data_IF_411452010303
#
_entry.id   IF_411452010303
#
_cell.length_a   1.000
_cell.length_b   1.000
_cell.length_c   1.000
_cell.angle_alpha   90.00
_cell.angle_beta   90.00
_cell.angle_gamma   90.00
#
_symmetry.space_group_name_H-M   'P 1'
#
loop_
_entity.id
_entity.type
_entity.pdbx_description
1 polymer ?
#
# COMPACT_ATOMS: atom_id res chain seq x y z
N UNK A 1 -11.70 49.21 39.78
CA UNK A 1 -12.55 47.81 41.62
C UNK A 1 -12.34 45.96 40.95
N UNK A 2 -10.41 46.18 41.38
CA UNK A 2 -10.42 46.13 42.92
C UNK A 2 -10.70 44.93 43.34
N UNK A 3 -10.24 43.34 43.72
CA UNK A 3 -9.08 43.57 44.31
C UNK A 3 -9.10 42.07 44.42
N UNK A 4 -7.51 41.40 43.96
CA UNK A 4 -6.29 41.00 44.91
C UNK A 4 -6.68 40.25 46.35
N UNK A 5 -6.05 39.28 46.38
CA UNK A 5 -5.22 38.78 47.33
C UNK A 5 -4.75 36.96 47.09
N UNK A 6 -3.29 36.30 47.12
CA UNK A 6 -2.15 36.66 48.13
C UNK A 6 -1.89 35.40 49.10
N UNK A 7 -1.18 34.34 48.38
CA UNK A 7 -0.17 33.51 49.12
C UNK A 7 -0.31 32.63 50.32
N UNK A 8 -0.07 31.64 50.13
CA UNK A 8 0.66 31.36 51.28
C UNK A 8 1.57 29.91 50.78
N UNK A 9 2.62 29.93 50.99
CA UNK A 9 3.68 29.20 51.00
C UNK A 9 3.78 28.65 52.47
N UNK A 10 4.37 27.11 53.05
CA UNK A 10 4.73 26.68 53.65
C UNK A 10 6.19 25.87 53.68
N UNK A 11 7.38 25.80 53.74
CA UNK A 11 8.33 24.66 54.15
C UNK A 11 8.48 24.04 55.34
N UNK A 12 8.30 23.12 55.60
CA UNK A 12 9.09 22.21 56.68
C UNK A 12 9.92 21.07 56.32
N UNK A 13 11.14 21.94 57.37
CA UNK A 13 12.40 21.52 57.45
C UNK A 13 12.76 20.23 58.06
N UNK A 14 13.61 19.40 57.67
CA UNK A 14 14.31 18.20 58.24
C UNK A 14 14.27 17.96 59.67
N UNK A 15 14.59 16.67 60.38
CA UNK A 15 15.18 15.93 61.27
C UNK A 15 15.61 14.55 60.90
N UNK A 16 16.93 15.41 61.44
CA UNK A 16 17.85 13.76 61.98
C UNK A 16 17.87 13.15 62.95
N UNK A 17 17.94 11.76 63.33
CA UNK A 17 18.65 11.20 64.59
C UNK A 17 19.10 9.94 64.39
N UNK A 18 20.34 9.95 64.80
CA UNK A 18 21.68 9.30 65.08
C UNK A 18 20.89 7.74 65.94
N UNK A 19 21.95 6.90 65.79
CA UNK A 19 22.79 5.50 65.82
C UNK A 19 22.07 4.97 67.33
N UNK A 20 22.33 4.02 67.51
CA UNK A 20 23.19 3.19 68.34
C UNK A 20 23.69 1.74 67.80
N UNK A 21 25.04 1.79 67.69
CA UNK A 21 25.85 0.22 67.43
C UNK A 21 25.49 -0.67 68.95
N UNK A 22 25.27 -1.99 68.39
CA UNK A 22 25.83 -3.13 69.37
C UNK A 22 26.56 -4.09 68.53
N UNK A 23 28.01 -4.07 68.85
CA UNK A 23 28.59 -5.60 68.79
C UNK A 23 27.71 -6.86 69.42
N UNK A 24 28.04 -8.06 67.97
CA UNK A 24 27.79 -9.06 68.98
C UNK A 24 28.59 -10.14 68.13
N UNK A 25 29.59 -10.77 68.46
CA UNK A 25 30.61 -11.82 67.53
C UNK A 25 30.09 -13.17 67.71
N UNK A 26 29.27 -14.19 66.66
CA UNK A 26 29.66 -15.25 67.18
C UNK A 26 29.93 -16.34 65.12
N UNK A 27 31.13 -16.56 65.50
CA UNK A 27 31.59 -18.05 64.52
C UNK A 27 31.07 -18.70 63.43
N UNK A 28 31.26 -18.72 62.50
CA UNK A 28 31.42 -19.26 60.77
C UNK A 28 31.22 -20.65 60.74
N UNK A 29 30.56 -21.06 60.16
CA UNK A 29 31.10 -22.48 59.28
C UNK A 29 31.07 -22.02 57.60
N UNK A 30 31.97 -22.78 57.00
CA UNK A 30 32.76 -22.51 56.05
C UNK A 30 31.63 -23.47 54.93
N UNK A 31 31.03 -22.53 53.85
CA UNK A 31 30.02 -23.13 52.89
C UNK A 31 30.47 -22.63 51.63
N UNK A 32 31.14 -23.81 51.17
CA UNK A 32 31.48 -23.94 49.44
C UNK A 32 30.22 -23.25 48.61
N UNK A 33 30.48 -22.23 47.98
CA UNK A 33 29.49 -21.36 47.08
C UNK A 33 30.05 -22.31 45.56
N UNK A 34 29.50 -23.34 45.60
CA UNK A 34 29.61 -23.29 43.91
C UNK A 34 29.44 -21.95 43.37
N UNK A 35 29.56 -21.91 42.30
CA UNK A 35 29.82 -20.80 41.25
C UNK A 35 29.38 -21.31 40.20
N UNK A 36 27.88 -21.27 39.97
CA UNK A 36 27.35 -21.65 38.64
C UNK A 36 27.79 -19.81 37.97
N UNK A 37 28.56 -19.90 36.46
CA UNK A 37 28.12 -18.84 35.88
C UNK A 37 27.40 -19.37 34.51
N UNK A 38 26.34 -19.12 34.98
CA UNK A 38 25.34 -18.52 33.75
C UNK A 38 25.75 -17.78 32.51
N UNK A 39 26.29 -18.38 31.51
CA UNK A 39 26.98 -17.64 30.64
C UNK A 39 25.84 -17.07 29.59
N UNK A 40 25.00 -15.87 30.05
CA UNK A 40 24.88 -15.16 28.72
C UNK A 40 25.15 -15.81 27.74
N UNK A 41 24.48 -16.23 26.87
CA UNK A 41 24.67 -15.90 25.30
C UNK A 41 24.28 -14.55 24.92
N UNK A 42 24.91 -13.84 24.10
CA UNK A 42 24.75 -12.68 23.81
C UNK A 42 23.96 -12.53 22.51
N UNK A 43 23.42 -13.02 21.93
CA UNK A 43 22.73 -13.69 20.71
C UNK A 43 22.98 -12.28 20.04
N UNK A 44 23.78 -11.80 19.08
CA UNK A 44 23.95 -10.89 18.08
C UNK A 44 22.18 -10.41 17.71
N UNK A 45 22.04 -9.45 17.53
CA UNK A 45 20.57 -9.29 16.89
C UNK A 45 20.74 -9.56 15.33
N UNK A 46 20.01 -10.50 15.08
CA UNK A 46 20.27 -10.66 13.31
C UNK A 46 20.08 -9.58 12.69
N UNK A 47 20.73 -9.89 11.41
CA UNK A 47 20.98 -8.57 10.65
C UNK A 47 19.77 -7.97 10.17
N UNK A 48 18.90 -6.97 10.42
CA UNK A 48 18.41 -6.05 9.66
C UNK A 48 17.75 -6.71 8.18
N UNK A 49 16.45 -7.32 7.87
CA UNK A 49 16.68 -7.70 6.80
C UNK A 49 16.66 -6.51 5.95
N UNK A 50 17.52 -6.30 4.84
CA UNK A 50 17.62 -5.26 4.05
C UNK A 50 16.54 -4.74 3.41
N UNK A 51 16.13 -3.59 3.60
CA UNK A 51 14.91 -3.09 3.24
C UNK A 51 14.59 -2.99 1.28
N UNK A 52 13.41 -3.54 1.26
CA UNK A 52 13.27 -3.07 -0.43
C UNK A 52 13.38 -1.91 -0.60
N UNK A 53 14.31 -1.57 -1.53
CA UNK A 53 13.99 -0.49 -2.59
C UNK A 53 13.55 -0.69 -3.85
N UNK A 54 12.66 0.79 -4.51
CA UNK A 54 12.25 0.57 -5.74
C UNK A 54 13.05 1.78 -6.65
N UNK A 55 13.25 1.76 -7.90
CA UNK A 55 14.68 2.97 -8.77
C UNK A 55 13.37 2.52 -10.08
N UNK A 56 13.91 3.26 -10.57
CA UNK A 56 13.22 3.22 -12.34
C UNK A 56 14.71 3.98 -13.14
N UNK A 57 15.03 2.93 -14.17
CA UNK A 57 16.48 3.04 -14.65
C UNK A 57 15.49 3.12 -16.14
N UNK A 58 15.51 4.17 -16.99
CA UNK A 58 14.73 3.83 -18.07
C UNK A 58 13.30 3.96 -18.25
N UNK A 59 13.01 2.80 -19.13
CA UNK A 59 11.79 2.37 -19.01
C UNK A 59 11.49 0.98 -17.77
N UNK A 60 12.66 0.35 -17.16
CA UNK A 60 12.52 -0.26 -16.29
C UNK A 60 12.27 -0.11 -14.89
N UNK A 61 11.70 -1.25 -13.82
CA UNK A 61 11.27 -0.89 -12.48
C UNK A 61 12.75 -1.96 -11.96
N UNK A 62 13.56 -1.60 -11.18
CA UNK A 62 14.18 -2.17 -10.06
C UNK A 62 14.07 -2.44 -8.91
N UNK A 63 14.16 -3.62 -8.00
CA UNK A 63 13.90 -3.82 -7.10
C UNK A 63 15.63 -4.17 -6.19
N UNK A 64 15.83 -3.36 -5.06
CA UNK A 64 17.40 -3.75 -4.70
C UNK A 64 18.18 -3.40 -5.57
N UNK A 65 18.52 -2.40 -6.88
CA UNK A 65 18.97 -2.46 -7.98
C UNK A 65 19.02 -3.31 -9.08
N UNK A 66 18.19 -4.58 -8.72
CA UNK A 66 18.07 -5.43 -9.97
C UNK A 66 17.03 -4.98 -10.69
N UNK A 67 17.28 -5.11 -11.95
CA UNK A 67 15.43 -4.97 -12.97
C UNK A 67 14.55 -5.87 -12.63
N UNK A 68 13.38 -6.13 -12.16
CA UNK A 68 12.46 -7.07 -11.88
C UNK A 68 11.95 -7.72 -13.05
N UNK A 69 11.43 -9.45 -12.35
CA UNK A 69 11.82 -10.42 -13.61
C UNK A 69 13.07 -10.43 -13.78
N UNK A 70 14.44 -10.17 -13.97
CA UNK A 70 15.62 -10.38 -14.49
C UNK A 70 15.26 -11.17 -15.84
N UNK A 71 15.63 -11.07 -16.62
CA UNK A 71 16.45 -12.03 -17.76
C UNK A 71 14.66 -13.13 -18.04
N UNK A 72 13.51 -13.09 -17.53
CA UNK A 72 12.76 -13.44 -17.96
C UNK A 72 11.58 -13.14 -19.03
N UNK A 73 11.40 -13.87 -19.86
CA UNK A 73 11.17 -14.05 -21.39
C UNK A 73 9.74 -14.67 -21.54
N UNK A 74 8.72 -14.91 -21.51
CA UNK A 74 7.56 -15.44 -21.82
C UNK A 74 6.74 -14.99 -22.56
N UNK A 75 5.95 -16.40 -23.62
CA UNK A 75 5.88 -16.76 -25.60
C UNK A 75 6.41 -15.41 -26.02
N UNK A 76 7.93 -15.24 -26.12
CA UNK A 76 8.38 -14.35 -26.79
C UNK A 76 8.22 -12.91 -26.10
N UNK A 77 7.70 -12.48 -25.03
CA UNK A 77 7.65 -11.02 -24.10
C UNK A 77 8.21 -11.18 -23.06
N UNK A 78 9.01 -9.75 -23.31
CA UNK A 78 10.28 -9.43 -22.78
C UNK A 78 9.47 -9.01 -20.91
N UNK A 79 9.56 -9.67 -20.21
CA UNK A 79 8.44 -9.25 -18.58
C UNK A 79 10.11 -8.32 -17.84
N UNK A 80 11.11 -8.32 -18.14
CA UNK A 80 12.60 -8.16 -17.48
C UNK A 80 11.81 -5.98 -17.58
N UNK A 81 11.98 -5.76 -16.54
CA UNK A 81 11.94 -4.12 -15.96
C UNK A 81 10.35 -3.94 -15.36
N UNK A 82 9.50 -4.94 -15.89
CA UNK A 82 7.84 -4.73 -15.97
C UNK A 82 7.76 -4.37 -13.84
N UNK A 83 6.20 -4.02 -13.77
CA UNK A 83 6.01 -4.12 -12.46
C UNK A 83 4.36 -4.91 -12.53
N UNK A 84 4.18 -6.08 -12.68
CA UNK A 84 3.02 -6.84 -12.30
C UNK A 84 2.39 -6.40 -11.18
N UNK A 85 1.50 -6.13 -11.06
CA UNK A 85 0.27 -5.63 -9.64
C UNK A 85 -1.31 -5.97 -9.75
N UNK A 86 -1.44 -5.66 -9.09
CA UNK A 86 -2.79 -5.21 -8.65
C UNK A 86 -3.62 -4.72 -7.79
N UNK A 87 -4.62 -3.73 -8.11
CA UNK A 87 -5.18 -3.02 -7.42
C UNK A 87 -6.23 -3.18 -6.30
N UNK A 88 -5.76 -3.19 -4.36
CA UNK A 88 -5.96 -3.72 -3.34
C UNK A 88 -6.29 -3.00 -2.64
N UNK A 89 -6.44 -1.51 -3.16
CA UNK A 89 -7.15 -0.45 -2.51
C UNK A 89 -7.80 -0.55 -0.86
N UNK A 90 -8.59 -1.87 -0.98
CA UNK A 90 -9.80 -2.28 0.72
C UNK A 90 -8.91 -2.41 1.20
N UNK A 91 -7.53 -2.90 1.81
CA UNK A 91 -6.61 -3.15 2.96
C UNK A 91 -6.79 -2.64 3.56
N UNK A 92 -6.50 -1.14 3.61
CA UNK A 92 -6.89 -0.30 4.85
C UNK A 92 -8.20 0.34 5.08
N UNK A 93 -9.02 -0.02 4.55
CA UNK A 93 -10.24 0.38 3.94
C UNK A 93 -11.25 0.58 6.10
N UNK A 94 -11.41 1.92 6.17
CA UNK A 94 -12.37 2.16 7.12
C UNK A 94 -13.49 2.86 7.03
N UNK A 95 -14.64 2.88 7.38
CA UNK A 95 -15.69 4.04 7.08
C UNK A 95 -16.36 4.51 8.19
N UNK A 96 -16.12 5.95 8.08
CA UNK A 96 -16.31 7.07 9.39
C UNK A 96 -17.88 7.24 9.62
N UNK A 97 -18.67 6.92 8.43
CA UNK A 97 -19.96 7.29 8.97
C UNK A 97 -20.72 5.94 9.11
N UNK A 98 -21.46 6.56 10.27
CA UNK A 98 -22.47 5.13 10.84
C UNK A 98 -23.67 4.89 10.25
N UNK A 99 -23.85 5.07 8.76
CA UNK A 99 -25.27 5.23 8.26
C UNK A 99 -24.88 4.00 7.02
N UNK A 100 -23.64 4.32 6.83
CA UNK A 100 -22.89 3.00 5.95
C UNK A 100 -21.83 2.38 6.32
N UNK A 101 -21.52 2.26 7.51
CA UNK A 101 -20.66 1.12 7.49
C UNK A 101 -21.23 -0.26 8.02
N UNK A 102 -22.19 -0.30 8.87
CA UNK A 102 -23.05 -1.92 8.77
C UNK A 102 -23.21 -2.64 6.97
N UNK A 103 -23.15 -1.58 6.48
CA UNK A 103 -22.97 -2.25 4.72
C UNK A 103 -21.99 -3.32 4.70
N UNK A 104 -21.02 -2.73 5.46
CA UNK A 104 -19.51 -3.97 5.51
C UNK A 104 -18.79 -4.91 6.12
N UNK A 105 -20.03 -5.31 7.01
CA UNK A 105 -20.33 -6.28 7.80
C UNK A 105 -19.93 -7.66 7.12
N UNK A 106 -18.63 -8.17 7.95
CA UNK A 106 -18.33 -9.48 7.34
C UNK A 106 -19.43 -10.62 7.77
N UNK A 107 -19.62 -12.12 7.08
CA UNK A 107 -20.70 -13.00 6.65
C UNK A 107 -21.00 -13.34 8.29
N UNK A 108 -19.70 -13.60 8.94
CA UNK A 108 -19.22 -14.41 9.66
C UNK A 108 -20.04 -14.15 11.23
N UNK A 109 -19.55 -12.74 11.06
CA UNK A 109 -19.43 -11.89 13.01
C UNK A 109 -20.99 -10.52 12.83
N UNK A 110 -21.46 -10.64 11.24
CA UNK A 110 -22.76 -9.34 11.06
C UNK A 110 -22.29 -7.87 11.38
N UNK A 111 -20.87 -7.79 11.75
CA UNK A 111 -20.05 -6.39 11.98
C UNK A 111 -18.90 -6.71 11.11
N UNK A 112 -18.48 -4.83 10.83
CA UNK A 112 -17.06 -4.18 10.39
C UNK A 112 -16.01 -4.79 11.13
N UNK A 113 -14.88 -4.80 10.64
CA UNK A 113 -13.66 -4.53 11.69
C UNK A 113 -12.56 -4.23 10.49
N UNK A 114 -12.56 -3.08 10.72
CA UNK A 114 -11.21 -2.70 9.82
C UNK A 114 -9.98 -3.33 10.32
N UNK A 115 -9.43 -3.58 11.94
CA UNK A 115 -8.46 -4.51 11.95
C UNK A 115 -8.12 -5.38 11.01
N UNK A 116 -9.31 -6.11 11.32
CA UNK A 116 -9.64 -7.56 10.85
C UNK A 116 -9.08 -7.75 9.46
N UNK A 117 -9.68 -6.52 8.68
CA UNK A 117 -9.49 -6.42 7.57
C UNK A 117 -8.23 -6.62 6.82
N UNK A 118 -7.42 -5.05 7.68
CA UNK A 118 -5.77 -5.28 7.60
C UNK A 118 -5.30 -6.76 7.71
N UNK A 119 -5.14 -7.13 9.16
CA UNK A 119 -4.64 -8.08 9.50
C UNK A 119 -4.81 -9.36 8.42
N UNK A 120 -6.25 -9.88 7.81
CA UNK A 120 -6.62 -10.52 6.87
C UNK A 120 -5.32 -10.25 5.43
N UNK A 121 -5.23 -9.03 5.07
CA UNK A 121 -5.18 -7.98 4.06
C UNK A 121 -3.29 -8.85 4.20
N UNK A 122 -2.89 -8.36 5.20
CA UNK A 122 -1.03 -8.74 5.52
C UNK A 122 -1.05 -10.37 5.62
N UNK A 123 -2.10 -11.22 6.09
CA UNK A 123 -1.63 -12.69 5.79
C UNK A 123 -2.14 -13.43 4.39
N UNK A 124 -2.51 -12.85 3.46
CA UNK A 124 -2.41 -13.00 2.41
C UNK A 124 -1.35 -12.50 1.52
N UNK A 125 -0.58 -11.04 1.66
CA UNK A 125 0.38 -11.11 1.10
C UNK A 125 1.70 -11.98 0.20
N UNK A 126 1.74 -12.98 1.54
CA UNK A 126 2.99 -13.90 0.95
C UNK A 126 2.43 -14.83 -0.31
N UNK A 127 1.47 -15.40 -0.16
CA UNK A 127 0.41 -16.01 -0.82
C UNK A 127 0.75 -15.39 -2.35
N UNK A 128 -0.07 -14.36 -2.42
CA UNK A 128 0.33 -13.52 -3.59
C UNK A 128 1.94 -13.20 -4.03
N UNK A 129 2.75 -12.91 -3.42
CA UNK A 129 4.37 -12.80 -3.20
C UNK A 129 4.99 -14.07 -4.28
N UNK A 130 4.77 -15.33 -3.98
CA UNK A 130 5.07 -16.48 -4.28
C UNK A 130 4.06 -16.70 -5.63
N UNK A 131 3.30 -16.00 -6.12
CA UNK A 131 2.78 -16.06 -7.22
C UNK A 131 3.41 -15.29 -8.12
N UNK A 132 4.33 -14.63 -7.98
CA UNK A 132 5.21 -13.64 -9.02
C UNK A 132 4.47 -12.22 -8.62
N UNK A 133 3.29 -11.74 -7.83
CA UNK A 133 3.12 -10.48 -7.67
C UNK A 133 4.42 -9.86 -6.99
N UNK A 134 4.65 -8.49 -7.42
CA UNK A 134 5.81 -7.24 -7.18
C UNK A 134 4.88 -6.04 -6.56
N UNK A 135 3.84 -5.73 -7.36
CA UNK A 135 3.29 -4.76 -6.85
C UNK A 135 1.60 -4.78 -6.48
N UNK A 136 1.55 -3.86 -5.36
CA UNK A 136 -0.09 -3.28 -5.17
C UNK A 136 -0.17 -2.02 -5.29
N UNK A 137 -1.58 -1.71 -5.35
CA UNK A 137 -2.06 -0.55 -5.28
C UNK A 137 -2.60 -0.37 -3.87
N UNK A 138 -2.55 0.96 -3.25
CA UNK A 138 -3.29 0.89 -1.32
C UNK A 138 -3.68 1.98 -1.16
N UNK A 139 -4.78 2.52 -1.14
CA UNK A 139 -5.21 4.57 -1.26
C UNK A 139 -5.33 4.66 0.30
N UNK A 140 -4.89 6.38 0.28
CA UNK A 140 -5.17 7.39 1.83
C UNK A 140 -6.35 7.54 1.71
N UNK A 141 -6.90 7.65 0.60
CA UNK A 141 -8.50 7.81 0.33
C UNK A 141 -9.62 7.32 -0.62
N UNK A 142 -10.61 7.12 -0.01
CA UNK A 142 -11.31 6.71 -1.33
C UNK A 142 -11.13 5.15 -1.53
N UNK A 143 -11.49 4.19 -2.82
CA UNK A 143 -11.75 3.44 -2.85
C UNK A 143 -13.24 2.85 -3.68
N UNK A 144 -13.86 2.35 -4.64
CA UNK A 144 -15.17 1.95 -4.36
C UNK A 144 -15.88 0.28 -4.03
N UNK A 145 -16.00 0.30 -2.88
CA UNK A 145 -16.53 -0.43 -1.80
C UNK A 145 -17.25 -1.50 -2.69
N UNK A 146 -18.42 -1.17 -3.21
CA UNK A 146 -18.86 -2.09 -4.26
C UNK A 146 -19.01 -2.43 -5.46
N UNK A 147 -17.68 -2.06 -5.72
CA UNK A 147 -17.43 -1.73 -7.39
C UNK A 147 -17.41 -0.65 -7.73
N UNK A 148 -17.85 -0.14 -9.04
CA UNK A 148 -18.13 0.70 -9.42
C UNK A 148 -19.36 1.56 -8.59
N UNK A 149 -18.66 2.80 -8.34
CA UNK A 149 -20.07 3.21 -7.66
C UNK A 149 -20.17 4.84 -8.12
N UNK A 150 -21.61 5.01 -8.71
CA UNK A 150 -22.00 6.43 -8.85
C UNK A 150 -21.81 7.50 -7.09
N UNK A 151 -22.40 7.16 -6.31
CA UNK A 151 -22.14 7.49 -5.42
C UNK A 151 -21.55 7.19 -4.40
N UNK A 152 -20.73 7.81 -3.42
CA UNK A 152 -20.00 7.35 -2.74
C UNK A 152 -20.34 7.80 -1.33
N UNK A 153 -21.44 7.60 -0.42
CA UNK A 153 -21.66 7.86 0.86
C UNK A 153 -21.13 7.69 2.07
N UNK A 154 -20.07 6.64 1.80
CA UNK A 154 -19.51 6.29 3.03
C UNK A 154 -18.10 7.11 3.00
N UNK A 155 -17.32 7.18 4.15
CA UNK A 155 -16.05 8.35 4.51
C UNK A 155 -14.91 7.22 4.93
N UNK A 156 -14.35 7.26 3.80
CA UNK A 156 -12.91 6.37 3.95
C UNK A 156 -11.59 7.46 3.51
N UNK A 157 -11.19 7.69 4.42
CA UNK A 157 -9.99 8.79 4.20
C UNK A 157 -9.19 8.73 5.68
N UNK A 158 -7.77 8.32 4.79
CA UNK A 158 -6.86 9.10 6.01
C UNK A 158 -6.38 10.86 6.63
N UNK A 159 -7.29 11.49 5.44
CA UNK A 159 -7.03 12.65 5.68
C UNK A 159 -8.13 13.35 6.81
N UNK A 160 -7.53 14.21 7.62
CA UNK A 160 -8.94 15.30 8.07
C UNK A 160 -9.42 16.28 7.05
N UNK A 161 -10.57 16.71 7.64
CA UNK A 161 -10.89 17.79 6.67
C UNK A 161 -10.39 19.23 6.24
N UNK A 162 -8.96 19.37 7.10
CA UNK A 162 -7.84 20.82 6.43
C UNK A 162 -6.72 20.01 6.18
N UNK A 163 -6.78 18.68 5.65
CA UNK A 163 -5.39 17.91 5.31
C UNK A 163 -4.55 17.25 6.03
N UNK A 164 -5.24 17.09 7.17
CA UNK A 164 -4.17 16.80 8.44
C UNK A 164 -4.25 15.17 8.48
N UNK A 165 -3.38 14.24 8.84
CA UNK A 165 -3.03 12.99 8.60
C UNK A 165 -3.87 12.06 9.50
N UNK A 166 -5.04 11.18 10.14
CA UNK A 166 -5.50 10.21 10.64
C UNK A 166 -4.65 9.16 11.31
N UNK A 167 -3.75 9.06 12.93
CA UNK A 167 -2.97 8.36 13.19
C UNK A 167 -3.66 6.75 13.35
N UNK A 168 -4.98 6.36 13.38
CA UNK A 168 -5.72 4.90 13.63
C UNK A 168 -5.23 4.48 11.66
N UNK A 169 -5.60 5.14 10.56
CA UNK A 169 -5.39 4.56 9.63
C UNK A 169 -4.11 4.39 9.33
N UNK A 170 -3.17 5.05 9.51
CA UNK A 170 -1.85 5.41 8.85
C UNK A 170 -1.34 3.85 9.96
N UNK A 171 -1.20 3.88 10.91
CA UNK A 171 -1.03 3.17 11.66
C UNK A 171 -1.19 1.50 11.02
N UNK A 172 -2.62 1.56 10.65
CA UNK A 172 -2.61 0.00 9.62
C UNK A 172 -2.11 -0.07 8.50
N UNK A 173 -1.92 1.34 7.75
CA UNK A 173 -1.25 1.37 6.10
C UNK A 173 0.59 0.93 6.98
N UNK A 174 0.69 1.63 7.71
CA UNK A 174 1.96 1.25 8.43
C UNK A 174 2.54 -0.64 8.41
N UNK A 175 1.45 -0.79 9.36
CA UNK A 175 1.89 -2.77 9.02
C UNK A 175 2.01 -3.15 7.35
N UNK A 176 1.06 -2.56 6.67
CA UNK A 176 0.73 -3.14 5.06
C UNK A 176 2.31 -3.02 4.75
N UNK A 177 2.63 -1.81 4.29
CA UNK A 177 3.64 -0.87 3.93
C UNK A 177 4.90 -1.88 4.44
N UNK A 178 5.18 -2.36 5.80
CA UNK A 178 6.38 -3.00 6.34
C UNK A 178 6.24 -4.58 6.03
N UNK A 179 5.00 -4.71 6.14
CA UNK A 179 4.87 -6.35 5.51
C UNK A 179 5.47 -6.56 4.09
N UNK A 180 4.98 -5.59 3.43
CA UNK A 180 5.54 -5.08 2.15
C UNK A 180 7.24 -5.20 1.46
N UNK A 181 7.79 -4.33 2.29
CA UNK A 181 9.14 -4.30 2.35
C UNK A 181 9.94 -6.03 2.45
N UNK A 182 9.31 -6.63 3.80
CA UNK A 182 9.87 -7.73 4.40
C UNK A 182 9.50 -8.81 2.97
N UNK A 183 8.73 -8.48 2.14
CA UNK A 183 8.41 -9.77 1.54
C UNK A 183 9.11 -8.77 -0.07
N UNK A 184 9.77 -8.24 -0.14
CA UNK A 184 10.28 -7.65 -1.37
C UNK A 184 9.21 -7.15 -2.21
N UNK A 185 8.14 -6.54 -1.87
CA UNK A 185 6.88 -5.93 -2.63
C UNK A 185 6.54 -4.49 -2.67
N UNK A 186 6.69 -3.76 -3.52
CA UNK A 186 6.42 -2.62 -3.96
C UNK A 186 4.55 -1.99 -3.80
N UNK A 187 4.96 -0.44 -2.90
CA UNK A 187 3.65 -0.33 -2.47
C UNK A 187 2.96 1.03 -3.53
N UNK A 188 2.00 1.04 -4.32
CA UNK A 188 1.64 2.09 -4.90
C UNK A 188 0.47 2.85 -4.14
N UNK A 189 1.25 3.87 -3.18
CA UNK A 189 0.60 4.69 -2.60
C UNK A 189 -0.72 5.51 -3.32
N UNK A 190 -1.80 5.80 -3.24
CA UNK A 190 -2.97 6.52 -3.98
C UNK A 190 -3.42 7.45 -3.05
N UNK A 191 -2.95 8.65 -3.08
CA UNK A 191 -3.14 9.94 -2.45
C UNK A 191 -4.75 10.19 -2.24
N UNK A 192 -5.14 10.53 -2.99
CA UNK A 192 -7.14 11.52 -3.36
C UNK A 192 -7.82 10.18 -4.78
N UNK A 193 -9.09 10.13 -3.85
CA UNK A 193 -9.78 9.33 -4.93
C UNK A 193 -11.29 10.19 -5.21
N UNK A 194 -11.39 10.39 -6.18
CA UNK A 194 -12.67 11.03 -6.45
C UNK A 194 -14.17 10.71 -5.78
N UNK A 195 -15.10 11.38 -5.90
CA UNK A 195 -16.11 11.13 -4.76
C UNK A 195 -15.50 11.10 -3.01
N UNK A 196 -14.61 11.39 -2.49
CA UNK A 196 -14.31 11.47 -1.33
C UNK A 196 -13.37 12.90 -1.48
N UNK A 197 -12.85 13.64 -1.86
CA UNK A 197 -12.01 14.82 -2.21
C UNK A 197 -13.39 16.11 -1.56
N UNK A 198 -14.27 16.15 -1.92
CA UNK A 198 -15.35 17.05 -1.40
C UNK A 198 -15.72 16.93 0.20
N UNK A 199 -14.82 16.06 0.71
CA UNK A 199 -14.43 16.19 2.21
C UNK A 199 -13.42 16.83 2.93
N UNK A 200 -12.57 17.66 1.83
CA UNK A 200 -11.31 18.33 2.47
C UNK A 200 -11.80 19.84 2.17
N UNK A 201 -11.34 20.67 3.04
CA UNK A 201 -11.52 22.08 3.00
C UNK A 201 -11.72 22.87 1.40
N UNK A 202 -10.73 22.80 0.93
CA UNK A 202 -9.88 23.50 -0.16
C UNK A 202 -9.11 23.24 -0.35
N UNK A 203 -8.38 23.68 -1.85
CA UNK A 203 -6.78 23.21 -2.93
C UNK A 203 -6.16 23.42 -1.22
N UNK A 204 -5.90 24.31 -0.91
CA UNK A 204 -4.75 24.50 0.60
C UNK A 204 -4.84 23.11 1.24
N UNK A 205 -5.74 22.40 1.65
CA UNK A 205 -6.14 21.23 2.59
C UNK A 205 -5.69 20.00 1.69
N UNK A 206 -5.81 20.06 0.46
CA UNK A 206 -5.41 19.26 -0.54
C UNK A 206 -3.90 19.34 -0.43
N UNK A 207 -3.50 20.12 -0.99
CA UNK A 207 -1.99 20.12 -1.06
C UNK A 207 -1.16 20.15 0.70
N UNK A 208 -2.07 20.72 1.52
CA UNK A 208 -0.98 19.82 2.49
C UNK A 208 -0.86 18.32 3.16
N UNK A 209 -2.02 17.76 2.90
CA UNK A 209 -2.98 16.39 2.84
C UNK A 209 -1.22 15.22 1.99
N UNK A 210 -1.61 15.92 0.79
CA UNK A 210 -0.28 15.42 -0.20
C UNK A 210 1.13 15.84 0.32
N UNK A 211 1.64 16.88 0.90
CA UNK A 211 2.94 17.32 1.47
C UNK A 211 3.03 16.33 2.78
N UNK A 212 1.59 16.64 3.60
CA UNK A 212 2.05 15.33 5.02
C UNK A 212 2.25 14.17 4.95
N UNK A 213 1.62 13.64 3.71
CA UNK A 213 1.62 12.02 3.50
C UNK A 213 2.99 11.92 3.19
N UNK A 214 3.75 12.53 1.92
CA UNK A 214 4.60 12.35 1.55
C UNK A 214 5.94 12.54 2.29
N UNK A 215 5.90 13.44 3.37
CA UNK A 215 6.67 13.30 4.49
C UNK A 215 6.24 12.44 5.28
N UNK A 216 5.52 11.68 5.46
CA UNK A 216 5.47 10.77 6.58
C UNK A 216 5.83 9.72 5.81
N UNK A 217 5.55 9.36 4.58
CA UNK A 217 6.45 8.14 3.83
C UNK A 217 7.82 7.84 3.81
N UNK A 218 8.33 9.18 3.40
CA UNK A 218 9.85 9.88 3.44
C UNK A 218 10.33 9.15 5.34
N UNK A 219 10.00 9.59 6.30
CA UNK A 219 10.33 9.79 7.55
C UNK A 219 10.10 8.29 7.93
N UNK A 220 9.73 7.08 7.68
CA UNK A 220 9.55 5.83 7.83
C UNK A 220 10.71 5.74 7.16
N UNK A 221 10.99 6.14 6.68
CA UNK A 221 12.41 5.71 5.69
C UNK A 221 12.20 4.16 4.51
N UNK A 222 10.66 3.81 4.34
CA UNK A 222 10.71 3.22 3.51
C UNK A 222 10.81 3.34 2.01
N UNK A 223 11.62 2.76 1.33
CA UNK A 223 11.93 2.73 -0.22
C UNK A 223 11.25 1.87 -1.24
N UNK A 224 10.33 1.54 -0.86
CA UNK A 224 9.59 0.18 -2.03
C UNK A 224 8.07 0.92 -2.18
N UNK A 225 8.30 2.29 -1.99
CA UNK A 225 6.65 3.20 -2.33
C UNK A 225 6.53 3.72 -3.21
N UNK A 226 6.20 3.67 -4.37
CA UNK A 226 5.31 5.18 -5.66
C UNK A 226 4.31 5.67 -5.24
N UNK A 227 3.81 6.60 -5.39
CA UNK A 227 3.12 7.62 -5.48
C UNK A 227 1.90 7.64 -6.56
N UNK A 228 0.72 7.56 -6.60
CA UNK A 228 -0.22 7.57 -7.57
C UNK A 228 -1.16 8.88 -6.51
N UNK A 229 -0.24 10.20 -6.78
CA UNK A 229 -1.16 11.41 -6.60
C UNK A 229 -2.75 11.72 -6.85
N UNK A 230 -3.14 11.19 -7.53
CA UNK A 230 -4.87 11.03 -7.65
C UNK A 230 -5.07 10.32 -8.54
N UNK A 231 -6.13 9.24 -7.97
CA UNK A 231 -7.04 8.01 -8.85
C UNK A 231 -7.97 8.84 -10.21
N UNK A 232 -7.70 8.17 -11.26
CA UNK A 232 -8.43 8.82 -12.27
C UNK A 232 -8.68 10.48 -12.55
N UNK A 233 -8.15 11.45 -12.47
CA UNK A 233 -8.10 12.64 -12.62
C UNK A 233 -8.86 13.77 -13.52
N UNK A 234 -9.72 12.61 -14.29
CA UNK A 234 -10.59 13.11 -15.32
C UNK A 234 -11.71 12.91 -14.65
N UNK A 235 -11.88 12.03 -13.81
CA UNK A 235 -13.82 11.08 -13.79
C UNK A 235 -14.23 12.49 -12.36
N UNK A 236 -13.96 13.23 -12.28
CA UNK A 236 -14.70 14.32 -11.77
C UNK A 236 -14.27 14.65 -9.53
N UNK A 237 -13.53 15.20 -9.78
CA UNK A 237 -13.07 16.18 -8.79
C UNK A 237 -13.69 17.31 -8.67
N UNK A 238 -14.00 17.38 -6.87
CA UNK A 238 -14.55 19.09 -6.99
C UNK A 238 -13.00 20.27 -6.64
N UNK A 239 -11.85 19.10 -6.22
CA UNK A 239 -11.07 20.52 -6.09
C UNK A 239 -10.20 20.36 -7.70
N UNK A 240 -9.67 21.85 -7.89
CA UNK A 240 -9.25 22.64 -9.05
C UNK A 240 -7.55 21.50 -8.72
N UNK A 241 -7.41 21.12 -8.04
CA UNK A 241 -5.61 21.03 -7.85
C UNK A 241 -5.54 19.53 -8.26
N UNK A 242 -6.51 18.69 -7.99
CA UNK A 242 -6.68 17.32 -8.56
C UNK A 242 -7.44 17.27 -9.75
N UNK A 243 -7.38 18.17 -10.77
CA UNK A 243 -8.88 17.67 -12.37
C UNK A 243 -7.40 18.00 -12.81
N UNK A 244 -7.16 17.66 -13.92
CA UNK A 244 -6.49 17.26 -15.61
C UNK A 244 -5.52 18.08 -15.45
N UNK A 245 -6.23 19.65 -15.60
CA UNK A 245 -5.38 20.73 -15.63
C UNK A 245 -4.44 21.48 -14.69
N UNK A 246 -4.63 20.70 -13.49
CA UNK A 246 -3.39 21.04 -12.60
C UNK A 246 -2.65 20.27 -11.62
N UNK A 247 -3.41 18.62 -11.68
CA UNK A 247 -2.86 17.60 -11.00
C UNK A 247 -1.51 17.36 -11.15
N UNK A 248 -0.58 18.04 -12.64
CA UNK A 248 0.81 17.67 -11.84
C UNK A 248 1.49 19.02 -11.10
N UNK A 249 0.84 19.75 -10.90
CA UNK A 249 1.37 20.67 -9.67
C UNK A 249 1.14 19.76 -8.64
N UNK A 250 0.72 18.92 -8.38
CA UNK A 250 0.47 17.99 -6.66
C UNK A 250 1.56 17.15 -7.20
N UNK A 251 1.83 16.49 -8.32
CA UNK A 251 3.23 15.73 -8.80
C UNK A 251 4.64 16.21 -8.63
N UNK A 252 4.33 17.39 -8.95
CA UNK A 252 6.05 18.69 -9.00
C UNK A 252 6.13 18.49 -6.89
N UNK A 253 4.88 18.79 -6.68
CA UNK A 253 5.21 19.23 -5.19
C UNK A 253 5.43 18.07 -4.49
N UNK A 254 4.73 16.62 -4.50
CA UNK A 254 5.56 15.47 -4.12
C UNK A 254 7.13 14.98 -4.08
N UNK A 255 7.41 15.72 -5.60
CA UNK A 255 8.58 15.36 -6.10
C UNK A 255 9.75 16.22 -5.45
N UNK A 256 9.25 17.60 -5.08
CA UNK A 256 9.83 18.63 -4.30
C UNK A 256 10.66 18.04 -2.72
N UNK A 257 9.39 17.67 -2.44
CA UNK A 257 9.75 16.97 -0.79
C UNK A 257 10.95 16.18 -0.37
N UNK A 258 11.99 16.90 0.01
CA UNK A 258 12.67 15.59 -0.21
C UNK A 258 13.54 15.43 1.62
N UNK A 259 13.59 14.13 1.86
CA UNK A 259 14.34 13.53 3.43
C UNK A 259 15.56 12.92 2.48
N UNK A 260 16.86 13.37 2.90
CA UNK A 260 18.45 13.24 3.15
C UNK A 260 18.81 13.26 1.55
N UNK A 261 18.87 13.60 0.84
CA UNK A 261 18.92 14.00 -0.51
C UNK A 261 17.62 12.64 -1.31
N UNK A 262 16.88 12.09 -0.85
CA UNK A 262 15.43 10.98 -1.19
C UNK A 262 14.25 11.80 -1.65
N UNK A 263 13.39 11.56 -2.54
CA UNK A 263 12.46 12.09 -2.82
C UNK A 263 11.50 10.61 -3.43
N UNK A 264 10.38 10.67 -3.15
CA UNK A 264 9.07 9.59 -3.86
C UNK A 264 9.46 9.34 -5.55
N UNK A 265 8.95 8.65 -5.70
CA UNK A 265 8.44 8.49 -7.56
C UNK A 265 6.94 8.71 -7.73
N UNK A 266 6.86 9.63 -8.72
CA UNK A 266 5.03 10.07 -8.51
C UNK A 266 4.66 9.93 -10.10
N UNK A 267 3.18 9.75 -10.13
CA UNK A 267 2.29 9.64 -11.50
C UNK A 267 1.03 10.02 -11.10
N UNK A 268 0.11 10.38 -11.44
CA UNK A 268 -1.42 10.15 -11.75
C UNK A 268 -2.19 9.32 -13.12
N UNK A 269 -3.33 8.81 -12.61
CA UNK A 269 -3.52 8.04 -13.92
C UNK A 269 -5.02 8.69 -13.91
N UNK A 270 -5.43 8.64 -15.38
CA UNK A 270 -7.13 8.44 -16.17
C UNK A 270 -7.75 7.42 -15.88
N UNK A 271 -9.41 8.13 -16.08
CA UNK A 271 -10.27 6.83 -16.05
C UNK A 271 -9.95 6.00 -17.39
N UNK A 272 -10.94 4.80 -17.17
CA UNK A 272 -10.27 3.77 -18.23
C UNK A 272 -10.63 4.49 -19.84
N UNK A 273 -9.39 3.55 -20.24
CA UNK A 273 -9.29 4.00 -22.09
C UNK A 273 -8.87 5.42 -22.22
N UNK A 274 -8.10 5.66 -21.39
CA UNK A 274 -8.11 7.13 -21.63
C UNK A 274 -6.07 7.26 -21.55
N UNK A 275 -6.09 8.34 -22.06
CA UNK A 275 -4.23 8.53 -22.00
C UNK A 275 -4.26 9.78 -21.06
N UNK A 276 -2.61 10.18 -20.26
CA UNK A 276 -2.36 11.53 -19.75
C UNK A 276 -2.22 12.36 -20.67
N UNK A 277 -2.16 13.71 -20.29
CA UNK A 277 -2.17 14.96 -20.54
C UNK A 277 -0.88 15.12 -20.21
N UNK A 278 -0.26 16.21 -21.49
CA UNK A 278 1.26 16.82 -21.90
C UNK A 278 1.77 17.22 -20.49
N UNK A 279 1.21 17.81 -19.71
CA UNK A 279 1.48 18.17 -18.71
C UNK A 279 1.52 17.52 -17.13
N UNK A 280 0.74 16.17 -17.74
CA UNK A 280 1.08 14.98 -16.35
C UNK A 280 2.34 14.22 -17.16
N UNK A 281 2.53 14.06 -18.39
CA UNK A 281 3.52 13.17 -18.71
C UNK A 281 4.70 13.59 -18.31
N UNK A 282 4.69 15.28 -18.66
CA UNK A 282 6.22 15.93 -18.26
C UNK A 282 6.36 15.80 -16.85
N UNK A 283 5.43 16.22 -15.59
CA UNK A 283 5.80 15.62 -14.55
C UNK A 283 5.97 14.29 -14.32
N UNK A 284 5.34 13.81 -14.86
CA UNK A 284 5.44 11.84 -14.01
C UNK A 284 6.93 11.23 -13.79
N UNK A 285 7.20 10.18 -13.01
CA UNK A 285 8.54 9.38 -13.17
C UNK A 285 7.96 8.02 -13.54
N UNK A 286 7.06 8.13 -13.94
CA UNK A 286 6.18 7.10 -14.61
C UNK A 286 4.65 7.22 -15.01
N UNK A 287 4.06 6.27 -15.75
CA UNK A 287 2.54 6.98 -16.14
C UNK A 287 2.02 5.78 -15.77
N UNK A 288 0.56 6.11 -15.45
CA UNK A 288 -0.26 5.24 -14.90
C UNK A 288 -1.48 5.41 -15.99
N UNK A 289 -2.03 4.36 -16.22
CA UNK A 289 -3.15 4.13 -17.29
C UNK A 289 -4.11 3.15 -16.32
N UNK A 290 -5.65 2.93 -16.90
CA UNK A 290 -6.35 2.19 -16.42
C UNK A 290 -7.03 1.12 -17.90
N UNK A 291 -7.22 -0.09 -17.35
CA UNK A 291 -7.83 -0.62 -18.69
C UNK A 291 -9.00 -0.70 -18.09
N UNK A 292 -10.09 -0.43 -17.73
CA UNK A 292 -11.50 -0.42 -17.61
C UNK A 292 -12.27 -0.03 -18.40
N UNK A 293 -13.46 -0.72 -18.42
CA UNK A 293 -14.30 -0.76 -19.80
C UNK A 293 -13.90 -0.95 -21.33
N UNK A 294 -12.69 -1.44 -21.75
CA UNK A 294 -11.83 -1.56 -22.71
C UNK A 294 -11.89 -2.68 -22.53
N UNK A 295 -12.55 -3.79 -23.63
CA UNK A 295 -12.76 -4.87 -24.21
C UNK A 295 -12.44 -5.65 -25.03
N UNK A 296 -11.43 -4.73 -26.10
CA UNK A 296 -11.08 -4.90 -27.09
C UNK A 296 -9.30 -4.38 -26.69
N UNK A 297 -8.67 -6.05 -26.37
CA UNK A 297 -7.06 -5.90 -26.49
C UNK A 297 -6.13 -4.90 -27.44
N UNK A 298 -6.59 -5.12 -28.32
CA UNK A 298 -5.57 -4.04 -29.42
C UNK A 298 -5.98 -2.27 -28.44
N UNK A 299 -6.85 -2.26 -28.07
CA UNK A 299 -7.40 -0.82 -27.74
C UNK A 299 -6.37 -0.84 -26.43
N UNK A 300 -6.01 -1.66 -25.86
CA UNK A 300 -4.93 -2.00 -24.82
C UNK A 300 -3.74 -1.54 -25.17
N UNK A 301 -3.28 -2.15 -26.08
CA UNK A 301 -1.85 -1.60 -27.11
C UNK A 301 -2.11 -0.28 -27.00
N UNK A 302 -3.07 0.02 -27.83
CA UNK A 302 -3.00 0.88 -28.51
C UNK A 302 -2.68 2.38 -27.77
N UNK A 303 -3.17 2.28 -26.35
CA UNK A 303 -3.13 3.02 -25.27
C UNK A 303 -1.79 3.65 -25.15
N UNK A 304 -0.64 2.50 -24.92
CA UNK A 304 0.52 2.46 -24.76
C UNK A 304 1.02 3.61 -25.57
N UNK A 305 1.05 2.63 -27.08
CA UNK A 305 1.34 3.40 -27.92
C UNK A 305 1.17 4.93 -28.45
N UNK A 306 0.05 5.59 -27.81
CA UNK A 306 -0.60 6.67 -28.04
C UNK A 306 -0.04 7.65 -27.35
N UNK A 307 0.37 6.87 -25.67
CA UNK A 307 0.64 8.01 -24.33
C UNK A 307 1.96 7.65 -25.06
N UNK A 308 2.95 7.01 -25.60
CA UNK A 308 4.76 7.58 -26.06
C UNK A 308 4.68 8.57 -27.03
N UNK A 309 3.29 8.89 -28.09
CA UNK A 309 3.32 9.60 -28.50
C UNK A 309 3.11 11.13 -28.27
N UNK A 310 2.36 11.17 -26.66
CA UNK A 310 1.56 12.29 -26.13
C UNK A 310 3.46 13.54 -25.90
N UNK A 311 3.17 14.72 -26.68
CA UNK A 311 4.17 15.40 -26.41
C UNK A 311 5.23 15.70 -25.32
N UNK A 312 6.02 15.35 -25.59
CA UNK A 312 6.78 15.43 -24.37
C UNK A 312 7.69 14.07 -23.14
N UNK A 313 6.90 13.32 -23.77
CA UNK A 313 7.46 11.91 -23.67
C UNK A 313 8.70 11.82 -23.51
N UNK A 314 9.22 10.99 -22.72
CA UNK A 314 10.81 10.54 -22.66
C UNK A 314 10.44 9.16 -21.88
N UNK A 315 11.39 8.30 -22.40
CA UNK A 315 11.10 6.91 -22.00
C UNK A 315 11.01 7.03 -20.39
N UNK A 316 9.72 6.00 -19.97
CA UNK A 316 9.81 5.90 -18.76
C UNK A 316 8.86 4.81 -18.77
N UNK A 317 8.72 3.63 -17.53
CA UNK A 317 7.68 2.95 -17.48
C UNK A 317 6.52 3.46 -16.98
N UNK A 318 5.66 2.33 -18.27
CA UNK A 318 4.08 2.68 -18.19
C UNK A 318 3.29 1.31 -17.80
N UNK A 319 2.77 1.90 -16.50
CA UNK A 319 2.15 0.72 -15.95
C UNK A 319 0.18 0.66 -16.18
N UNK A 320 -0.38 -0.13 -16.28
CA UNK A 320 -1.99 -0.21 -16.15
C UNK A 320 -2.16 -0.77 -14.35
N UNK A 321 -2.44 -0.56 -13.99
CA UNK A 321 -3.07 -0.40 -12.28
C UNK A 321 -4.54 -0.73 -11.63
N UNK A 322 -5.20 -0.68 -12.85
CA UNK A 322 -6.51 -1.15 -13.15
C UNK A 322 -6.76 -1.55 -13.71
N UNK A 323 -7.60 -2.55 -14.38
CA UNK A 323 -8.65 -3.45 -15.08
C UNK A 323 -8.82 -4.69 -15.02
N UNK A 324 -10.21 -4.79 -14.89
CA UNK A 324 -11.13 -5.42 -15.45
C UNK A 324 -11.75 -6.64 -15.83
N UNK A 325 -10.94 -6.87 -17.52
CA UNK A 325 -10.71 -7.63 -18.27
C UNK A 325 -10.52 -8.78 -17.74
N UNK A 326 -10.83 -10.08 -16.85
CA UNK A 326 -10.05 -11.39 -16.43
C UNK A 326 -10.78 -12.37 -17.25
N UNK A 327 -10.69 -12.39 -18.63
CA UNK A 327 -10.47 -13.77 -19.62
C UNK A 327 -9.39 -14.13 -19.78
N UNK A 328 -8.59 -14.34 -18.58
CA UNK A 328 -7.15 -15.07 -18.64
C UNK A 328 -6.51 -16.39 -19.77
N UNK A 329 -8.30 -17.33 -19.72
CA UNK A 329 -8.19 -18.10 -20.42
C UNK A 329 -8.03 -18.05 -22.49
N UNK A 330 -8.11 -16.98 -22.58
CA UNK A 330 -8.22 -16.14 -23.96
C UNK A 330 -7.10 -15.87 -24.23
N UNK A 331 -5.86 -16.46 -25.58
CA UNK A 331 -4.93 -16.15 -26.28
C UNK A 331 -4.56 -14.33 -26.04
N UNK A 332 -5.76 -13.82 -26.39
CA UNK A 332 -5.84 -12.57 -26.62
C UNK A 332 -6.65 -11.61 -25.79
N UNK A 333 -5.90 -11.38 -24.77
CA UNK A 333 -6.30 -10.82 -22.88
C UNK A 333 -5.85 -9.42 -23.13
N UNK A 334 -6.26 -8.04 -22.03
CA UNK A 334 -5.41 -7.18 -21.96
C UNK A 334 -4.51 -7.13 -21.52
N UNK A 335 -4.34 -8.18 -20.65
CA UNK A 335 -2.91 -8.09 -19.56
C UNK A 335 -1.59 -8.50 -21.29
N UNK A 336 -2.02 -9.81 -21.74
CA UNK A 336 -1.12 -9.77 -22.59
C UNK A 336 -1.01 -8.69 -23.91
N UNK A 337 -1.58 -7.85 -23.94
CA UNK A 337 -1.36 -6.80 -25.08
C UNK A 337 -1.19 -5.98 -24.17
N UNK A 338 -0.75 -5.87 -22.74
CA UNK A 338 -0.04 -4.51 -22.06
C UNK A 338 1.40 -5.35 -22.16
N UNK A 339 1.82 -6.43 -22.23
CA UNK A 339 3.02 -7.19 -22.52
C UNK A 339 3.63 -6.74 -23.02
N UNK A 340 3.02 -6.92 -25.04
CA UNK A 340 3.28 -7.01 -25.96
C UNK A 340 3.73 -5.24 -26.44
N UNK A 341 3.61 -4.25 -25.19
CA UNK A 341 4.16 -2.83 -25.51
C UNK A 341 4.69 -2.85 -24.90
N UNK A 342 5.59 -4.09 -23.88
CA UNK A 342 6.40 -3.61 -22.52
C UNK A 342 5.60 -2.45 -21.66
N UNK A 343 4.43 -2.72 -21.27
CA UNK A 343 3.77 -2.01 -20.11
C UNK A 343 3.12 -3.22 -19.45
N UNK A 344 3.90 -2.94 -17.87
CA UNK A 344 3.07 -3.82 -17.04
C UNK A 344 1.62 -3.27 -16.83
N UNK A 345 1.28 -4.42 -16.17
CA UNK A 345 -0.02 -4.91 -15.79
C UNK A 345 -0.98 -5.08 -14.69
N UNK A 346 -2.14 -4.49 -14.27
CA UNK A 346 -2.58 -4.87 -12.92
C UNK A 346 -3.74 -5.34 -13.08
N UNK A 347 -4.41 -6.61 -12.05
CA UNK A 347 -5.56 -6.98 -11.73
C UNK A 347 -6.54 -6.33 -11.14
N UNK A 348 -7.74 -5.82 -11.39
CA UNK A 348 -8.62 -5.15 -10.79
C UNK A 348 -9.99 -5.91 -10.88
N UNK A 349 -10.21 -7.02 -9.99
CA UNK A 349 -11.94 -7.43 -9.65
C UNK A 349 -12.65 -6.96 -8.68
N UNK A 350 -14.00 -6.70 -9.02
CA UNK A 350 -15.15 -6.25 -7.95
C UNK A 350 -15.76 -7.26 -7.69
N UNK A 351 -17.21 -7.47 -6.96
CA UNK A 351 -18.28 -8.32 -6.78
C UNK A 351 -19.21 -8.05 -7.78
N UNK A 352 -19.86 -8.82 -7.97
CA UNK A 352 -20.49 -8.77 -9.50
C UNK A 352 -21.58 -8.74 -8.83
N UNK A 353 -23.40 -8.48 -9.65
CA UNK A 353 -24.64 -8.83 -8.83
C UNK A 353 -24.79 -10.37 -8.61
N UNK A 354 -25.18 -10.63 -7.75
CA UNK A 354 -25.20 -12.40 -7.10
C UNK A 354 -24.01 -13.05 -6.85
N UNK A 355 -22.85 -12.18 -7.29
CA UNK A 355 -21.53 -13.04 -6.13
C UNK A 355 -21.47 -13.18 -5.06
N UNK A 356 -20.79 -13.81 -3.95
CA UNK A 356 -20.97 -14.34 -2.74
C UNK A 356 -19.18 -13.39 -2.65
N UNK A 357 -18.98 -13.64 -0.78
CA UNK A 357 -17.74 -13.35 -0.36
C UNK A 357 -16.40 -13.86 -0.80
N UNK A 358 -16.86 -14.73 -1.62
CA UNK A 358 -14.91 -15.05 -2.20
C UNK A 358 -14.72 -14.45 -3.57
N UNK A 359 -15.58 -13.89 -4.46
CA UNK A 359 -15.13 -13.14 -5.39
C UNK A 359 -14.68 -11.37 -4.81
N UNK A 360 -14.25 -11.05 -5.97
CA UNK A 360 -13.59 -9.54 -5.75
C UNK A 360 -12.87 -9.32 -4.86
N UNK A 361 -11.63 -8.14 -4.72
CA UNK A 361 -10.47 -7.52 -4.00
C UNK A 361 -11.25 -6.32 -3.80
N UNK A 362 -12.09 -5.22 -4.72
CA UNK A 362 -12.63 -4.11 -4.28
C UNK A 362 -13.93 -4.36 -3.37
N UNK A 363 -14.85 -5.00 -3.61
CA UNK A 363 -16.00 -5.09 -2.71
C UNK A 363 -15.84 -5.73 -1.87
N UNK A 364 -16.21 -4.56 -0.48
CA UNK A 364 -16.09 -5.35 1.07
C UNK A 364 -17.00 -5.75 1.48
N UNK A 365 -17.36 -7.04 2.58
CA UNK A 365 -16.01 -6.84 3.08
C UNK A 365 -14.99 -8.31 2.22
N UNK A 366 -13.85 -8.34 2.16
CA UNK A 366 -12.87 -8.62 1.21
C UNK A 366 -12.05 -10.05 1.62
N UNK A 367 -12.50 -10.94 0.64
CA UNK A 367 -12.09 -12.48 1.13
C UNK A 367 -10.55 -12.24 0.31
N UNK A 368 -9.43 -11.93 1.14
CA UNK A 368 -7.63 -11.82 0.89
C UNK A 368 -7.55 -12.91 0.20
N UNK A 369 -7.78 -14.57 0.39
CA UNK A 369 -7.11 -15.33 -0.36
C UNK A 369 -7.28 -15.58 -1.60
N UNK A 370 -6.82 -16.48 -2.18
CA UNK A 370 -7.18 -17.01 -3.92
C UNK A 370 -8.17 -17.58 -3.54
N UNK A 371 -9.51 -17.05 -3.19
CA UNK A 371 -10.73 -17.96 -3.18
C UNK A 371 -11.83 -18.66 -4.20
N UNK A 372 -11.71 -17.45 -5.37
CA UNK A 372 -12.45 -17.54 -6.55
C UNK A 372 -11.94 -17.88 -7.46
N UNK A 373 -12.60 -18.45 -8.19
CA UNK A 373 -11.85 -18.97 -9.98
C UNK A 373 -10.95 -18.12 -10.71
N UNK A 374 -11.55 -16.31 -10.57
CA UNK A 374 -10.39 -15.26 -11.05
C UNK A 374 -9.61 -15.15 -10.41
N UNK A 375 -9.41 -14.95 -9.66
CA UNK A 375 -8.52 -14.90 -8.37
C UNK A 375 -7.19 -16.12 -8.92
N UNK A 376 -7.55 -17.00 -8.77
CA UNK A 376 -7.01 -18.20 -9.20
C UNK A 376 -6.36 -18.44 -10.52
N UNK A 377 -7.09 -18.02 -11.37
CA UNK A 377 -6.99 -17.69 -12.58
C UNK A 377 -5.75 -16.60 -13.14
N UNK A 378 -5.74 -15.90 -12.57
CA UNK A 378 -5.16 -14.41 -12.63
C UNK A 378 -3.69 -14.97 -11.52
N UNK A 379 -3.59 -15.32 -10.55
CA UNK A 379 -2.68 -15.57 -9.75
C UNK A 379 -1.57 -16.96 -10.59
N UNK A 380 -2.46 -17.96 -11.06
CA UNK A 380 -1.83 -18.79 -11.86
C UNK A 380 -0.96 -18.33 -12.91
N UNK A 381 -2.05 -17.46 -13.86
CA UNK A 381 -1.20 -17.01 -15.01
C UNK A 381 -0.22 -16.34 -14.77
N UNK A 382 -0.39 -15.16 -14.20
CA UNK A 382 0.90 -14.43 -13.05
C UNK A 382 2.30 -15.36 -12.99
N UNK A 383 1.87 -16.63 -12.09
CA UNK A 383 3.00 -17.28 -11.50
C UNK A 383 3.90 -18.03 -13.25
N UNK A 384 3.25 -18.62 -13.52
CA UNK A 384 3.51 -19.21 -15.70
C UNK A 384 4.54 -17.92 -16.05
N UNK A 385 3.70 -16.66 -16.47
CA UNK A 385 4.52 -15.73 -16.52
C UNK A 385 5.80 -15.64 -15.77
N UNK A 386 5.96 -15.56 -14.99
CA UNK A 386 7.21 -14.44 -13.96
C UNK A 386 8.09 -15.80 -13.43
N UNK A 387 7.53 -17.09 -13.90
CA UNK A 387 8.20 -18.79 -14.06
C UNK A 387 7.97 -18.92 -12.10
N UNK A 388 7.44 -18.21 -11.31
CA UNK A 388 7.03 -18.30 -9.70
C UNK A 388 6.30 -19.88 -9.81
N UNK A 389 5.96 -20.14 -10.74
CA UNK A 389 5.19 -21.57 -10.46
C UNK A 389 5.81 -23.10 -10.68
N UNK A 390 7.14 -22.69 -10.77
CA UNK A 390 8.48 -23.79 -9.75
C UNK A 390 9.24 -23.99 -9.20
N UNK A 391 8.71 -22.96 -7.80
CA UNK A 391 8.75 -23.27 -6.50
C UNK A 391 7.67 -24.35 -5.91
N UNK A 392 7.92 -25.37 -6.27
CA UNK A 392 7.06 -26.89 -5.73
C UNK A 392 6.36 -26.85 -4.35
N UNK A 393 5.12 -27.59 -3.31
CA UNK A 393 4.70 -27.29 -2.46
C UNK A 393 5.98 -27.56 -1.86
N UNK A 394 6.21 -26.62 -0.86
CA UNK A 394 7.32 -27.08 0.56
C UNK A 394 5.53 -27.25 1.63
N UNK A 395 6.26 -28.82 1.70
CA UNK A 395 5.00 -29.79 2.78
C UNK A 395 5.08 -29.20 3.93
N UNK A 396 4.35 -28.28 4.51
CA UNK A 396 4.14 -27.47 5.62
C UNK A 396 2.38 -28.54 5.99
N UNK A 397 3.09 -30.11 6.25
CA UNK A 397 1.88 -30.26 7.18
C UNK A 397 1.94 -29.22 8.90
N UNK A 398 0.58 -28.65 8.88
CA UNK A 398 0.73 -28.34 9.85
C UNK A 398 -0.01 -29.36 10.66
N UNK A 399 0.54 -29.78 12.27
CA UNK A 399 0.34 -30.00 12.92
C UNK A 399 -1.23 -30.59 13.52
N UNK A 400 -2.09 -31.41 13.44
CA UNK A 400 -3.59 -31.36 13.37
C UNK A 400 -3.73 -31.56 15.08
N UNK A 401 -4.59 -30.83 15.56
CA UNK A 401 -4.83 -30.59 17.66
C UNK A 401 -5.15 -32.01 17.53
N UNK A 402 -4.08 -32.43 18.72
CA UNK A 402 -4.65 -33.75 19.30
C UNK A 402 -5.75 -33.16 20.29
N UNK A 403 -6.76 -34.22 20.20
CA UNK A 403 -8.10 -34.29 21.06
C UNK A 403 -7.38 -34.84 22.46
N UNK A 404 -8.19 -34.77 23.58
CA UNK A 404 -7.86 -35.54 24.73
C UNK A 404 -8.68 -36.91 24.33
#
# INVERSE_FOLDING_TARGET
>A
MAEVTALATRSFLASRTAMPTSHLLLSRPLAQFLAATVGFAWSAPAPAAASTSVAIVGEAFHINGEPTYKGRVWQGHDLEGLLLNARLVQGVFDDLNPSTVSRWAYPDTGRWDAERNTREFIAAMPQWRRHGLLAFTINLQGGSPEGYSKAQPWHNSAFQADGSLRADYLARLQRIISRADELGMVVIVGYFYFGQDHRLQDDAAVARGADDATRWLLDQDWRNVLVEVANETDVGYHHALLQPGRVHELIQRVKEIKRDGRRLLAGTSYGGGRIPGTNVVRASDFLLLHGNGVSDPKRIADLVRQTRAVPGYTPMPILFNEDDHLNFDQPDNNFIAALSQHASWGYFDYRRPGEGFAEGYQSLPVNWGLSSARKRAFFRLLAEMTGSARLGPSQGRLPGPSLP
#
